data_IF_987079063376
#
_entry.id   IF_987079063376
#
_cell.length_a   1.000
_cell.length_b   1.000
_cell.length_c   1.000
_cell.angle_alpha   90.00
_cell.angle_beta   90.00
_cell.angle_gamma   90.00
#
_symmetry.space_group_name_H-M   'P 1'
#
loop_
_entity.id
_entity.type
_entity.pdbx_description
1 polymer ?
#
# COMPACT_ATOMS: atom_id res chain seq x y z
N UNK A 1 -31.72 -64.59 22.89
CA UNK A 1 -30.46 -63.71 23.99
C UNK A 1 -29.97 -63.16 23.07
N UNK A 2 -30.58 -61.65 23.08
CA UNK A 2 -29.70 -61.19 23.95
C UNK A 2 -28.62 -60.60 23.60
N UNK A 3 -27.55 -59.70 23.03
CA UNK A 3 -26.61 -58.71 23.67
C UNK A 3 -26.61 -57.60 22.73
N UNK A 4 -26.66 -56.20 23.02
CA UNK A 4 -26.89 -54.76 23.15
C UNK A 4 -25.26 -54.45 23.11
N UNK A 5 -24.78 -53.64 22.33
CA UNK A 5 -23.72 -53.07 23.29
C UNK A 5 -22.90 -51.67 21.86
N UNK A 6 -23.75 -50.52 21.44
CA UNK A 6 -23.27 -48.89 21.81
C UNK A 6 -22.54 -48.74 20.48
N UNK A 7 -23.36 -47.56 20.30
CA UNK A 7 -22.19 -46.67 19.56
C UNK A 7 -21.40 -45.74 20.48
N UNK A 8 -20.40 -45.51 19.24
CA UNK A 8 -19.78 -43.92 19.78
C UNK A 8 -19.45 -43.42 18.52
N UNK A 9 -19.75 -41.94 18.07
CA UNK A 9 -19.64 -41.40 17.24
C UNK A 9 -17.92 -40.63 17.41
N UNK A 10 -17.79 -40.52 16.07
CA UNK A 10 -17.24 -38.94 16.04
C UNK A 10 -17.14 -38.45 14.65
N UNK A 11 -18.25 -37.56 14.05
CA UNK A 11 -18.20 -36.98 12.72
C UNK A 11 -16.97 -35.79 13.14
N UNK A 12 -16.32 -36.33 11.17
CA UNK A 12 -15.07 -35.58 10.85
C UNK A 12 -15.71 -34.12 10.30
N UNK A 13 -16.29 -33.23 11.03
CA UNK A 13 -16.81 -32.08 10.71
C UNK A 13 -15.61 -31.12 10.13
N UNK A 14 -15.69 -30.53 9.39
CA UNK A 14 -15.24 -29.11 8.21
C UNK A 14 -13.19 -28.63 8.37
N UNK A 15 -13.04 -28.64 7.41
CA UNK A 15 -12.67 -27.48 7.58
C UNK A 15 -11.94 -27.41 6.35
N UNK A 16 -13.15 -27.04 4.81
CA UNK A 16 -13.11 -25.81 4.37
C UNK A 16 -11.72 -25.18 3.89
N UNK A 17 -11.20 -25.98 2.79
CA UNK A 17 -10.70 -24.94 1.65
C UNK A 17 -10.56 -23.63 1.55
N UNK A 18 -10.86 -23.03 2.51
CA UNK A 18 -10.47 -22.00 2.52
C UNK A 18 -8.85 -21.93 2.10
N UNK A 19 -8.92 -21.67 0.54
CA UNK A 19 -7.96 -20.96 -0.58
C UNK A 19 -7.65 -19.49 0.41
N UNK A 20 -6.80 -19.88 1.35
CA UNK A 20 -6.41 -17.99 2.04
C UNK A 20 -5.02 -18.18 0.38
N UNK A 21 -5.93 -17.48 -0.33
CA UNK A 21 -5.16 -16.37 -1.56
C UNK A 21 -3.95 -15.64 -0.43
N UNK A 22 -3.35 -16.48 -0.11
CA UNK A 22 -2.04 -15.44 0.42
C UNK A 22 -1.82 -14.45 -0.57
N UNK A 23 -2.45 -13.37 -0.34
CA UNK A 23 -2.27 -12.19 -1.49
C UNK A 23 -0.94 -12.28 -1.86
N UNK A 24 -0.63 -12.36 -2.91
CA UNK A 24 1.01 -12.25 -2.75
C UNK A 24 1.45 -10.80 -2.73
N UNK A 25 1.96 -10.94 -1.83
CA UNK A 25 2.28 -9.66 -1.38
C UNK A 25 3.18 -9.03 -2.58
N UNK A 26 2.04 -8.26 -2.95
CA UNK A 26 2.65 -7.54 -3.83
C UNK A 26 3.68 -6.39 -4.18
N UNK A 27 4.57 -7.00 -4.50
CA UNK A 27 6.19 -6.03 -4.50
C UNK A 27 5.55 -4.78 -5.24
N UNK A 28 6.40 -3.86 -4.88
CA UNK A 28 6.47 -2.48 -5.48
C UNK A 28 6.60 -2.81 -6.86
N UNK A 29 5.88 -1.63 -7.68
CA UNK A 29 5.63 -2.13 -9.30
C UNK A 29 5.68 -0.46 -9.78
N UNK A 30 6.26 -0.38 -10.94
CA UNK A 30 6.17 0.93 -11.99
C UNK A 30 4.67 1.30 -11.68
N UNK A 31 4.48 2.80 -11.78
CA UNK A 31 2.59 3.30 -11.87
C UNK A 31 1.74 2.82 -12.55
N UNK A 32 2.44 1.85 -14.08
CA UNK A 32 1.24 1.63 -15.21
C UNK A 32 1.00 0.11 -14.77
N UNK A 33 1.44 -0.24 -13.91
CA UNK A 33 0.74 -1.68 -13.24
C UNK A 33 0.16 -1.51 -11.83
N UNK A 34 -0.38 -0.39 -11.46
CA UNK A 34 -1.47 -0.30 -10.12
C UNK A 34 -2.97 -0.23 -10.97
N UNK A 35 -3.24 -1.22 -10.32
CA UNK A 35 -4.84 -1.54 -10.55
C UNK A 35 -6.02 -0.58 -10.04
N UNK A 36 -5.95 0.07 -8.81
CA UNK A 36 -6.27 0.94 -8.15
C UNK A 36 -6.02 2.63 -8.18
N UNK A 37 -5.54 2.72 -9.34
CA UNK A 37 -5.25 4.39 -9.44
C UNK A 37 -6.26 5.10 -8.75
N UNK A 38 -7.55 4.93 -8.15
CA UNK A 38 -8.19 5.83 -7.49
C UNK A 38 -8.18 5.87 -5.81
N UNK A 39 -7.13 5.42 -5.36
CA UNK A 39 -7.02 5.60 -4.18
C UNK A 39 -7.19 6.92 -3.29
N UNK A 40 -7.58 7.01 -2.57
CA UNK A 40 -8.06 8.07 -1.39
C UNK A 40 -7.03 8.30 -0.12
N UNK A 41 -5.88 7.36 0.08
CA UNK A 41 -4.87 7.82 0.61
C UNK A 41 -3.48 7.35 0.54
N UNK A 42 -2.67 7.81 0.50
CA UNK A 42 -1.47 7.22 0.63
C UNK A 42 -0.20 7.58 1.32
N UNK A 43 1.04 6.63 1.21
CA UNK A 43 1.78 7.10 1.80
C UNK A 43 3.36 6.95 1.64
N UNK A 44 4.09 7.93 1.36
CA UNK A 44 5.64 8.31 1.27
C UNK A 44 6.71 7.61 1.56
N UNK A 45 7.13 6.79 1.32
CA UNK A 45 8.52 6.09 1.40
C UNK A 45 9.86 6.88 0.52
N UNK A 46 10.95 6.57 1.33
CA UNK A 46 12.04 6.75 0.73
C UNK A 46 13.32 5.28 1.08
N UNK A 47 12.90 4.25 0.51
CA UNK A 47 13.78 3.17 0.96
C UNK A 47 13.98 2.69 -0.33
N UNK A 48 15.06 1.95 -0.49
CA UNK A 48 15.75 1.35 -1.48
C UNK A 48 14.80 0.22 -2.31
N UNK A 49 15.39 -0.07 -3.69
CA UNK A 49 13.95 -0.88 -4.50
C UNK A 49 13.42 -2.10 -4.47
N UNK A 50 12.49 -2.17 -4.63
CA UNK A 50 11.83 -3.60 -3.80
C UNK A 50 11.42 -4.01 -2.68
N UNK A 51 11.53 -2.65 -1.85
CA UNK A 51 11.40 -2.74 -0.58
C UNK A 51 9.77 -2.65 -0.17
N UNK A 52 9.30 -3.38 0.69
CA UNK A 52 7.95 -4.00 1.23
C UNK A 52 7.74 -3.16 1.97
N UNK A 53 7.04 -1.93 1.03
CA UNK A 53 6.34 -0.61 1.98
C UNK A 53 5.65 -1.40 3.29
N UNK A 54 4.75 -2.16 2.84
CA UNK A 54 4.18 -2.39 4.26
C UNK A 54 4.43 -3.18 5.46
N UNK A 55 6.57 -3.48 5.85
CA UNK A 55 7.15 -3.80 6.58
C UNK A 55 8.04 -2.35 7.15
N UNK A 56 7.86 -1.46 6.46
CA UNK A 56 8.60 0.04 7.06
C UNK A 56 8.07 1.42 7.34
N UNK A 57 8.42 2.16 7.88
CA UNK A 57 8.10 3.29 8.24
C UNK A 57 8.09 4.53 6.70
N UNK A 58 6.72 4.78 6.73
CA UNK A 58 7.25 6.04 5.47
C UNK A 58 7.30 7.59 5.94
N UNK A 59 8.13 8.02 4.98
CA UNK A 59 8.44 9.35 5.47
C UNK A 59 7.46 10.38 5.54
N UNK A 60 6.19 10.45 4.94
CA UNK A 60 5.40 10.98 4.48
C UNK A 60 3.87 9.98 4.75
N UNK A 61 3.20 10.22 6.07
CA UNK A 61 1.66 9.52 6.25
C UNK A 61 0.40 10.42 6.26
N UNK A 62 -0.60 9.57 6.38
CA UNK A 62 -1.72 10.16 6.17
C UNK A 62 -2.26 11.12 5.25
N UNK A 63 -1.59 10.73 4.05
CA UNK A 63 -1.90 11.89 3.26
C UNK A 63 -2.98 11.44 2.13
N UNK A 64 -3.76 12.88 1.95
CA UNK A 64 -5.01 12.76 1.03
C UNK A 64 -4.93 13.93 0.06
N UNK A 65 -5.99 13.09 -1.09
CA UNK A 65 -6.06 14.79 -2.13
C UNK A 65 -6.53 15.50 -1.71
N UNK A 66 -6.00 16.46 -1.86
CA UNK A 66 -6.47 18.03 -1.42
C UNK A 66 -7.79 18.30 -2.66
N UNK A 67 -7.87 18.26 -4.22
CA UNK A 67 -8.67 18.18 -4.92
C UNK A 67 -8.78 17.17 -5.57
N UNK A 68 -10.00 15.85 -5.18
CA UNK A 68 -9.53 14.98 -5.29
C UNK A 68 -10.19 14.47 -7.18
N UNK A 69 -10.92 15.81 -7.54
CA UNK A 69 -11.34 15.89 -8.78
C UNK A 69 -9.74 16.10 -9.90
N UNK A 70 -8.85 16.84 -9.10
CA UNK A 70 -7.48 17.02 -9.82
C UNK A 70 -6.73 15.95 -9.65
N UNK A 71 -6.79 15.18 -9.44
CA UNK A 71 -5.60 14.15 -8.67
C UNK A 71 -5.18 13.13 -9.80
N UNK A 72 -6.00 13.20 -11.28
CA UNK A 72 -5.21 12.92 -12.45
C UNK A 72 -4.20 13.23 -12.90
N UNK A 73 -4.34 14.86 -12.70
CA UNK A 73 -3.31 15.58 -13.26
C UNK A 73 -2.13 15.33 -13.08
N UNK A 74 -1.71 15.08 -11.89
CA UNK A 74 -0.77 14.92 -10.67
C UNK A 74 -0.03 13.62 -10.88
N UNK A 75 -0.80 12.99 -11.21
CA UNK A 75 -0.11 11.23 -11.80
C UNK A 75 0.28 10.91 -12.77
N UNK A 76 -0.39 11.65 -13.68
CA UNK A 76 -0.40 12.22 -14.98
C UNK A 76 1.28 13.14 -15.41
N UNK A 77 1.92 13.75 -14.26
CA UNK A 77 2.84 15.02 -14.62
C UNK A 77 3.88 14.49 -13.71
N UNK A 78 4.08 13.49 -12.90
CA UNK A 78 4.87 13.07 -11.79
C UNK A 78 4.88 11.47 -11.81
N UNK A 79 4.14 10.66 -11.89
CA UNK A 79 4.37 9.79 -11.59
C UNK A 79 4.32 8.28 -12.89
N UNK A 80 3.61 9.04 -13.90
CA UNK A 80 3.69 8.43 -14.99
C UNK A 80 4.71 8.32 -15.72
N UNK A 81 5.80 7.72 -15.88
CA UNK A 81 7.09 7.39 -16.94
C UNK A 81 8.07 7.79 -15.76
N UNK A 82 7.96 7.99 -14.33
CA UNK A 82 8.85 8.70 -13.81
C UNK A 82 9.57 7.17 -13.18
N UNK A 83 11.22 6.99 -13.61
CA UNK A 83 11.52 6.00 -13.28
C UNK A 83 12.08 5.90 -11.99
N UNK A 84 12.13 6.86 -11.01
CA UNK A 84 12.50 7.18 -9.88
C UNK A 84 11.46 7.01 -8.29
N UNK A 85 10.44 6.12 -8.99
CA UNK A 85 9.20 6.04 -7.99
C UNK A 85 8.58 4.48 -8.34
N UNK A 86 8.39 3.83 -7.35
CA UNK A 86 7.86 2.71 -7.28
C UNK A 86 6.80 3.00 -6.36
N UNK A 87 5.76 1.89 -6.52
CA UNK A 87 4.64 1.78 -5.74
C UNK A 87 4.08 0.50 -5.53
N UNK A 88 3.09 0.16 -4.05
CA UNK A 88 2.93 -0.59 -3.45
C UNK A 88 1.19 -0.59 -3.50
N UNK A 89 0.56 -1.35 -3.83
CA UNK A 89 -0.77 -0.74 -3.51
C UNK A 89 -1.09 -2.10 -2.63
N UNK A 90 -1.44 -1.03 -1.20
CA UNK A 90 -2.20 -2.00 -0.10
C UNK A 90 -3.57 -2.48 0.07
N UNK A 91 -4.59 -1.46 -0.89
CA UNK A 91 -5.84 -1.85 -1.06
C UNK A 91 -6.50 -0.99 -1.97
N UNK A 92 -8.15 -1.36 -2.18
CA UNK A 92 -8.82 -0.81 -3.17
C UNK A 92 -8.44 1.15 -2.81
N UNK A 93 -8.04 1.59 -1.66
CA UNK A 93 -8.18 2.86 -1.61
C UNK A 93 -7.16 3.20 -1.15
N UNK A 94 -5.87 2.55 -0.65
CA UNK A 94 -4.31 2.60 -0.22
C UNK A 94 -3.39 2.51 -1.19
N UNK A 95 -2.24 3.34 -1.80
CA UNK A 95 -0.94 2.83 -2.45
C UNK A 95 0.40 3.96 -1.99
N UNK A 96 1.02 3.16 -1.31
CA UNK A 96 2.31 3.49 -1.12
C UNK A 96 3.42 3.71 -2.04
N UNK A 97 3.79 5.02 -1.96
CA UNK A 97 4.99 5.76 -3.32
C UNK A 97 6.48 5.79 -3.24
N UNK A 98 7.06 4.93 -3.26
CA UNK A 98 8.77 4.96 -3.18
C UNK A 98 9.44 5.61 -3.48
N UNK A 99 9.89 6.83 -3.45
CA UNK A 99 11.18 7.46 -3.83
C UNK A 99 12.50 6.50 -3.97
N UNK A 100 13.05 5.81 -4.83
CA UNK A 100 13.75 4.91 -4.89
C UNK A 100 15.27 5.23 -4.51
N UNK A 101 15.37 4.63 -3.07
CA UNK A 101 16.81 5.64 -2.46
C UNK A 101 17.35 6.99 -2.76
N UNK A 102 15.69 7.66 -2.26
CA UNK A 102 15.95 9.60 -2.06
C UNK A 102 16.46 9.54 -1.04
N UNK A 103 17.19 10.75 -0.87
CA UNK A 103 17.74 11.18 0.69
C UNK A 103 16.51 11.37 0.73
N UNK A 104 16.37 12.37 2.84
CA UNK A 104 15.21 13.02 2.73
C UNK A 104 14.76 13.97 2.64
N UNK A 105 16.47 14.98 1.90
CA UNK A 105 16.42 16.15 1.10
C UNK A 105 15.39 15.94 0.44
N UNK A 106 15.81 14.81 -0.90
CA UNK A 106 15.32 14.83 -2.42
C UNK A 106 13.86 14.78 -2.06
N UNK A 107 13.67 13.44 -1.27
CA UNK A 107 11.93 13.16 -0.44
C UNK A 107 11.27 14.44 -0.20
N UNK A 108 11.83 15.55 0.49
CA UNK A 108 11.10 16.82 0.89
C UNK A 108 11.21 17.73 -0.49
N UNK A 109 12.17 17.44 -1.34
CA UNK A 109 12.19 18.71 -2.30
C UNK A 109 11.22 18.08 -3.38
N UNK A 110 10.89 16.32 -3.60
CA UNK A 110 9.88 16.08 -4.38
C UNK A 110 8.12 16.46 -3.88
N UNK A 111 8.54 16.14 -2.22
CA UNK A 111 6.97 16.50 -1.76
C UNK A 111 6.54 18.04 -1.98
N UNK A 112 7.52 18.95 -1.55
CA UNK A 112 7.35 20.71 -1.55
C UNK A 112 6.92 21.03 -2.99
N UNK A 113 7.75 20.60 -3.91
CA UNK A 113 7.74 21.27 -5.05
C UNK A 113 6.94 20.61 -6.60
N UNK A 114 6.49 19.64 -6.32
CA UNK A 114 5.59 18.55 -7.36
C UNK A 114 4.49 17.60 -6.27
N UNK A 115 4.53 17.59 -5.16
CA UNK A 115 3.27 16.38 -4.24
C UNK A 115 2.16 17.55 -3.96
N UNK A 116 2.96 18.70 -3.10
CA UNK A 116 2.22 18.94 -1.78
C UNK A 116 0.83 19.73 -2.33
N UNK A 117 0.99 20.14 -3.46
CA UNK A 117 -0.12 20.92 -4.25
C UNK A 117 -1.25 20.53 -4.37
N UNK A 118 -1.04 19.02 -4.31
CA UNK A 118 -2.10 18.11 -4.69
C UNK A 118 -2.99 16.87 -3.72
N UNK A 119 -1.70 16.83 -3.03
CA UNK A 119 -1.59 15.76 -1.87
C UNK A 119 -1.14 16.48 -0.24
N UNK A 120 -2.12 16.45 0.18
CA UNK A 120 -2.32 16.85 1.92
C UNK A 120 -1.49 15.68 2.74
N UNK A 121 -0.22 15.63 3.39
CA UNK A 121 0.52 14.74 3.93
C UNK A 121 0.99 15.35 5.62
N UNK A 122 0.98 14.60 6.68
CA UNK A 122 1.76 14.82 7.87
C UNK A 122 3.01 13.83 7.68
N UNK A 123 4.56 14.48 7.91
CA UNK A 123 5.47 14.59 8.26
C UNK A 123 5.77 12.99 9.13
N UNK A 124 6.25 12.17 8.85
CA UNK A 124 5.90 10.47 9.96
C UNK A 124 7.09 11.32 11.62
N UNK A 125 7.97 12.02 11.25
CA UNK A 125 8.51 12.88 12.43
C UNK A 125 7.79 13.50 12.92
N UNK A 126 7.03 14.48 12.33
CA UNK A 126 6.14 15.38 13.25
C UNK A 126 4.86 14.92 13.87
N UNK A 127 5.12 13.57 13.86
CA UNK A 127 4.25 12.84 15.21
C UNK A 127 4.97 12.92 16.82
N UNK A 128 5.27 14.42 17.17
CA UNK A 128 5.51 14.59 18.51
C UNK A 128 4.78 14.92 19.34
N UNK A 129 3.99 13.72 20.33
CA UNK A 129 2.96 14.41 21.47
C UNK A 129 1.62 14.86 21.57
#
# INVERSE_FOLDING_TARGET
MKLITILIALSCIVAGALLTEAAQVQKPVPWARIHHKKAKYWEFYSQSRGTDLRTVRPTYHRCTAKFPENRDYVFSNVFVGNREFEFQQFDANHIGVNCINCSPQIMGYYYSTKISNYIQCKAYEDVDI
#
